data_IF_889718216096
#
_entry.id   IF_889718216096
#
_cell.length_a   1.000
_cell.length_b   1.000
_cell.length_c   1.000
_cell.angle_alpha   90.00
_cell.angle_beta   90.00
_cell.angle_gamma   90.00
#
_symmetry.space_group_name_H-M   'P 1'
#
loop_
_entity.id
_entity.type
_entity.pdbx_description
1 polymer ?
#
# COMPACT_ATOMS: atom_id res chain seq x y z
N UNK A 1 -24.91 -18.44 -10.80
CA UNK A 1 -24.54 -18.19 -9.64
C UNK A 1 -23.36 -17.61 -9.90
N UNK A 2 -23.30 -16.13 -9.61
CA UNK A 2 -21.62 -16.14 -9.77
C UNK A 2 -20.95 -15.26 -8.19
N UNK A 3 -19.68 -16.18 -8.63
CA UNK A 3 -18.77 -16.33 -7.53
C UNK A 3 -18.86 -14.89 -6.59
N UNK A 4 -18.83 -14.22 -7.19
CA UNK A 4 -18.49 -12.27 -7.03
C UNK A 4 -19.36 -11.71 -7.11
N UNK A 5 -19.90 -10.54 -6.62
CA UNK A 5 -20.62 -9.49 -6.80
C UNK A 5 -20.21 -8.69 -8.13
N UNK A 6 -21.57 -8.41 -8.87
CA UNK A 6 -21.23 -7.26 -9.55
C UNK A 6 -20.12 -6.32 -9.31
N UNK A 7 -20.42 -5.43 -8.12
CA UNK A 7 -19.99 -4.21 -8.08
C UNK A 7 -18.38 -4.29 -7.53
N UNK A 8 -17.82 -5.67 -7.67
CA UNK A 8 -16.30 -5.94 -7.68
C UNK A 8 -15.45 -5.32 -8.58
N UNK A 9 -16.37 -5.44 -9.59
CA UNK A 9 -15.48 -5.01 -10.98
C UNK A 9 -15.35 -3.70 -11.71
N UNK A 10 -16.36 -2.57 -10.76
CA UNK A 10 -16.33 -1.41 -10.65
C UNK A 10 -15.45 -0.64 -9.83
N UNK A 11 -14.44 -1.07 -9.02
CA UNK A 11 -13.29 -1.08 -8.52
C UNK A 11 -11.86 -1.32 -9.39
N UNK A 12 -11.42 -0.20 -9.66
CA UNK A 12 -10.26 -0.50 -10.29
C UNK A 12 -9.48 -1.46 -9.65
N UNK A 13 -8.11 -1.65 -10.54
CA UNK A 13 -7.56 -2.51 -9.65
C UNK A 13 -6.17 -1.31 -9.53
N UNK A 14 -5.87 -0.29 -9.52
CA UNK A 14 -4.89 0.39 -8.91
C UNK A 14 -5.57 0.62 -7.41
N UNK A 15 -4.78 0.38 -6.73
CA UNK A 15 -4.81 0.15 -5.27
C UNK A 15 -3.74 1.12 -4.82
N UNK A 16 -3.71 1.77 -3.54
CA UNK A 16 -1.86 2.35 -3.20
C UNK A 16 -1.31 0.96 -2.96
N UNK A 17 -1.77 -0.55 -2.72
CA UNK A 17 -0.62 -1.54 -2.30
C UNK A 17 -0.19 -2.10 -3.37
N UNK A 18 -0.38 -1.97 -4.91
CA UNK A 18 0.24 -2.11 -5.60
C UNK A 18 1.86 -1.73 -5.87
N UNK A 19 2.08 -0.54 -5.31
CA UNK A 19 3.43 0.04 -4.96
C UNK A 19 3.93 -0.88 -4.17
N UNK A 20 4.26 -1.80 -3.66
CA UNK A 20 4.48 -2.38 -2.33
C UNK A 20 5.57 -3.41 -3.04
N UNK A 21 4.92 -4.33 -3.53
CA UNK A 21 5.83 -5.00 -4.70
C UNK A 21 6.77 -4.70 -5.27
N UNK A 22 6.63 -3.05 -6.32
CA UNK A 22 7.55 -2.31 -6.69
C UNK A 22 8.79 -1.71 -5.67
N UNK A 23 8.24 -1.35 -4.48
CA UNK A 23 9.55 -0.82 -3.47
C UNK A 23 10.25 -2.07 -3.22
N UNK A 24 10.01 -3.18 -2.60
CA UNK A 24 10.91 -4.40 -1.95
C UNK A 24 11.42 -4.67 -3.40
N UNK A 25 11.16 -4.57 -4.80
CA UNK A 25 12.12 -4.82 -5.82
C UNK A 25 13.36 -4.06 -5.85
N UNK A 26 12.81 -3.08 -5.63
CA UNK A 26 13.76 -1.43 -6.00
C UNK A 26 14.56 -1.32 -5.01
N UNK A 27 14.31 -1.54 -3.53
CA UNK A 27 14.94 -1.89 -2.07
C UNK A 27 16.13 -3.06 -2.43
N UNK A 28 15.82 -4.58 -3.14
CA UNK A 28 16.81 -5.24 -3.25
C UNK A 28 17.93 -4.65 -4.54
N UNK A 29 17.56 -4.37 -5.43
CA UNK A 29 18.30 -4.30 -6.29
C UNK A 29 19.41 -2.73 -6.34
N UNK A 30 19.01 -1.60 -5.58
CA UNK A 30 19.46 0.00 -5.68
C UNK A 30 19.53 0.39 -4.20
N UNK A 31 19.54 -0.56 -2.86
CA UNK A 31 19.52 -0.11 -2.02
C UNK A 31 18.72 1.03 -0.85
N UNK A 32 18.31 1.76 -0.33
CA UNK A 32 17.66 2.26 0.21
C UNK A 32 16.75 3.13 -0.48
N UNK A 33 14.99 3.10 -0.50
CA UNK A 33 14.27 3.56 -1.11
C UNK A 33 13.36 4.43 -0.32
N UNK A 34 13.27 5.73 -0.55
CA UNK A 34 12.62 7.09 0.27
C UNK A 34 11.37 6.64 -0.28
N UNK A 35 10.34 6.78 0.99
CA UNK A 35 8.81 6.35 0.73
C UNK A 35 8.04 7.45 1.08
N UNK A 36 6.96 8.09 -0.17
CA UNK A 36 6.72 9.19 -0.01
C UNK A 36 5.45 8.83 -0.19
N UNK A 37 5.22 7.39 -0.12
CA UNK A 37 3.57 7.15 -0.53
C UNK A 37 2.53 6.73 0.42
N UNK A 38 3.23 6.72 1.91
CA UNK A 38 2.58 6.67 3.54
C UNK A 38 0.86 7.55 3.42
N UNK A 39 0.47 6.88 3.77
CA UNK A 39 -1.26 7.31 4.16
C UNK A 39 -1.20 8.29 5.17
N UNK A 40 -0.83 7.37 6.12
CA UNK A 40 -0.21 7.39 8.18
C UNK A 40 0.79 8.28 8.56
N UNK A 41 0.36 8.93 9.53
CA UNK A 41 1.93 9.84 10.11
C UNK A 41 2.86 9.08 11.06
N UNK A 42 3.96 8.93 10.63
CA UNK A 42 5.10 8.08 10.92
C UNK A 42 5.32 8.78 12.65
N UNK A 43 4.23 9.19 13.38
CA UNK A 43 4.63 9.35 14.75
C UNK A 43 3.72 8.29 15.63
N UNK A 44 4.18 7.80 16.74
CA UNK A 44 3.61 7.11 17.64
C UNK A 44 2.04 7.36 18.15
N UNK A 45 1.31 7.20 18.50
CA UNK A 45 0.46 8.04 19.45
C UNK A 45 0.98 8.30 20.85
N UNK A 46 0.69 9.74 21.62
CA UNK A 46 0.71 9.97 22.97
C UNK A 46 0.62 8.89 23.72
N UNK A 47 1.60 8.57 24.83
CA UNK A 47 1.41 7.30 25.89
C UNK A 47 0.64 8.06 26.64
N UNK A 48 -0.27 7.29 27.57
CA UNK A 48 -1.26 7.66 28.24
C UNK A 48 -0.38 8.07 29.91
N UNK A 49 -1.18 8.81 30.36
CA UNK A 49 -0.19 9.88 31.48
C UNK A 49 -0.25 8.57 32.83
#
# INVERSE_FOLDING_TARGET
>A
MNLFAERNSRIDSENAFKVGPHIVRVEQLNGEVIKLNLGEPRFCSPQPY
#
